data_IF_684902929813
#
_entry.id   IF_684902929813
#
_cell.length_a   1.000
_cell.length_b   1.000
_cell.length_c   1.000
_cell.angle_alpha   90.00
_cell.angle_beta   90.00
_cell.angle_gamma   90.00
#
_symmetry.space_group_name_H-M   'P 1'
#
loop_
_entity.id
_entity.type
_entity.pdbx_description
1 polymer ?
#
# COMPACT_ATOMS: atom_id res chain seq x y z
N UNK A 1 5.69 -20.61 7.11
CA UNK A 1 6.28 -20.41 8.64
C UNK A 1 5.64 -21.48 9.18
N UNK A 2 6.94 -22.37 9.54
CA UNK A 2 7.11 -23.13 10.35
C UNK A 2 7.09 -23.24 11.83
N UNK A 3 6.50 -22.43 12.03
CA UNK A 3 6.82 -21.31 13.42
C UNK A 3 5.65 -21.94 14.46
N UNK A 4 4.74 -22.19 13.88
CA UNK A 4 3.51 -22.62 14.97
C UNK A 4 3.26 -24.49 15.03
N UNK A 5 4.17 -25.07 14.62
CA UNK A 5 3.85 -26.58 14.24
C UNK A 5 3.01 -27.63 15.57
N UNK A 6 4.05 -26.89 16.64
CA UNK A 6 3.75 -27.69 18.03
C UNK A 6 2.62 -27.20 18.68
N UNK A 7 1.48 -26.49 18.03
CA UNK A 7 0.21 -26.10 18.34
C UNK A 7 -0.86 -26.89 17.00
N UNK A 8 -1.76 -27.59 17.97
CA UNK A 8 -3.13 -27.93 16.88
C UNK A 8 -3.58 -26.82 16.14
N UNK A 9 -4.04 -27.22 14.40
CA UNK A 9 -4.89 -26.49 13.95
C UNK A 9 -6.22 -25.84 14.70
N UNK A 10 -6.90 -26.48 15.53
CA UNK A 10 -8.27 -26.23 16.06
C UNK A 10 -7.78 -24.81 17.00
N UNK A 11 -6.67 -24.53 17.59
CA UNK A 11 -6.03 -23.70 18.45
C UNK A 11 -5.81 -22.24 17.37
N UNK A 12 -5.42 -22.11 16.16
CA UNK A 12 -5.28 -21.41 15.38
C UNK A 12 -6.50 -20.46 14.58
N UNK A 13 -6.24 -19.63 14.97
CA UNK A 13 -7.01 -17.97 13.56
C UNK A 13 -6.41 -17.94 12.94
N UNK A 14 -6.40 -18.34 11.64
CA UNK A 14 -5.45 -17.31 10.50
C UNK A 14 -5.98 -16.17 9.95
N UNK A 15 -5.65 -14.97 9.95
CA UNK A 15 -6.32 -13.68 9.00
C UNK A 15 -5.30 -13.66 7.77
N UNK A 16 -6.08 -13.23 6.40
CA UNK A 16 -5.03 -13.00 5.58
C UNK A 16 -5.70 -11.43 4.91
N UNK A 17 -4.73 -10.71 5.37
CA UNK A 17 -5.22 -9.15 5.26
C UNK A 17 -4.55 -8.38 4.22
N UNK A 18 -5.17 -7.97 3.04
CA UNK A 18 -4.52 -7.67 1.71
C UNK A 18 -5.69 -6.09 1.12
N UNK A 19 -5.03 -5.08 1.37
CA UNK A 19 -5.62 -4.17 0.69
C UNK A 19 -6.48 -4.47 -1.34
N UNK A 20 -7.26 -5.30 -1.70
CA UNK A 20 -7.84 -5.43 -3.05
C UNK A 20 -8.38 -4.39 -3.55
N UNK A 21 -7.66 -3.71 -4.40
CA UNK A 21 -7.89 -2.36 -5.42
C UNK A 21 -8.90 -3.07 -6.34
N UNK A 22 -10.27 -2.76 -6.23
CA UNK A 22 -11.24 -2.90 -7.31
C UNK A 22 -11.59 -1.62 -7.84
N UNK A 23 -11.08 -0.66 -8.15
CA UNK A 23 -10.87 0.49 -9.01
C UNK A 23 -10.91 0.26 -10.29
N UNK A 24 -11.44 0.85 -11.16
CA UNK A 24 -10.88 1.12 -13.24
C UNK A 24 -10.58 2.53 -13.10
N UNK A 25 -10.14 2.55 -14.12
CA UNK A 25 -9.86 4.16 -14.85
C UNK A 25 -10.76 4.21 -15.20
N UNK A 26 -11.04 3.44 -16.57
CA UNK A 26 -11.85 3.54 -17.55
C UNK A 26 -11.99 1.70 -17.49
N UNK A 27 -13.07 1.20 -18.44
CA UNK A 27 -14.08 0.09 -19.20
C UNK A 27 -13.12 -0.73 -18.99
N UNK A 28 -11.42 -0.76 -19.35
CA UNK A 28 -10.50 -1.33 -19.73
C UNK A 28 -9.24 -1.51 -19.29
N UNK A 29 -9.04 -0.43 -18.36
CA UNK A 29 -8.19 0.08 -17.90
C UNK A 29 -8.07 -0.32 -16.02
N UNK A 30 -7.92 -1.35 -15.40
CA UNK A 30 -7.91 -1.36 -14.12
C UNK A 30 -6.40 -1.04 -13.28
N UNK A 31 -6.96 -0.22 -12.08
CA UNK A 31 -5.78 0.32 -11.46
C UNK A 31 -5.57 -1.11 -10.45
N UNK A 32 -4.39 -1.30 -10.53
CA UNK A 32 -3.20 -2.08 -10.02
C UNK A 32 -2.98 -1.91 -8.66
N UNK A 33 -3.20 -4.02 -7.73
CA UNK A 33 -3.74 -3.49 -6.54
C UNK A 33 -2.05 -3.45 -6.07
N UNK A 34 -0.88 -3.81 -6.67
CA UNK A 34 0.10 -3.46 -7.03
C UNK A 34 0.34 -1.81 -6.15
N UNK A 35 0.03 -1.48 -6.76
CA UNK A 35 0.47 0.35 -7.11
C UNK A 35 -0.03 0.84 -6.35
N UNK A 36 -1.45 0.75 -5.56
CA UNK A 36 -1.83 0.80 -4.48
C UNK A 36 -1.28 0.68 -3.31
N UNK A 37 -0.53 -0.55 -3.06
CA UNK A 37 0.34 -1.11 -1.77
C UNK A 37 1.25 -0.86 -2.07
N UNK A 38 2.13 0.10 -3.09
CA UNK A 38 3.40 0.16 -3.20
C UNK A 38 3.26 2.05 -2.99
N UNK A 39 2.16 2.83 -3.15
CA UNK A 39 1.75 4.15 -2.38
C UNK A 39 1.44 3.97 -1.30
N UNK A 40 0.39 3.22 -0.68
CA UNK A 40 0.59 2.68 0.34
C UNK A 40 1.63 3.18 1.31
N UNK A 41 2.80 1.98 1.15
CA UNK A 41 4.02 1.87 1.37
C UNK A 41 5.22 2.93 1.48
N UNK A 42 5.65 3.60 0.54
CA UNK A 42 6.00 5.10 0.29
C UNK A 42 5.42 6.17 1.07
N UNK A 43 4.31 6.56 1.18
CA UNK A 43 3.87 7.43 2.21
C UNK A 43 4.33 7.09 3.56
N UNK A 44 3.81 5.73 4.26
CA UNK A 44 4.15 5.40 5.42
C UNK A 44 5.79 5.28 5.09
N UNK A 45 6.65 4.59 4.77
CA UNK A 45 8.10 4.78 4.77
C UNK A 45 8.93 5.93 4.93
N UNK A 46 8.58 6.95 4.21
CA UNK A 46 8.94 8.39 4.16
C UNK A 46 8.46 9.03 5.33
N UNK A 47 7.18 8.93 5.92
CA UNK A 47 6.94 9.70 6.88
C UNK A 47 7.67 9.03 8.48
N UNK A 48 7.72 7.72 8.52
CA UNK A 48 7.70 6.51 9.88
C UNK A 48 9.46 6.74 9.55
N UNK A 49 10.18 6.53 8.65
CA UNK A 49 11.57 6.15 8.42
C UNK A 49 12.80 7.26 7.87
N UNK A 50 11.87 8.15 7.36
CA UNK A 50 12.22 9.20 6.37
C UNK A 50 13.21 8.40 4.77
N UNK A 51 12.80 7.40 4.56
CA UNK A 51 13.06 6.66 3.31
C UNK A 51 12.43 7.77 2.35
N UNK A 52 13.20 7.77 1.05
CA UNK A 52 12.79 8.64 -0.13
C UNK A 52 11.99 7.55 -0.61
N UNK A 53 11.29 8.29 -2.00
CA UNK A 53 10.62 7.38 -2.88
C UNK A 53 11.30 6.11 -3.76
N UNK A 54 12.28 6.69 -3.95
CA UNK A 54 13.48 5.80 -4.98
C UNK A 54 13.82 4.73 -3.65
N UNK A 55 14.45 4.75 -2.35
CA UNK A 55 14.54 3.88 -1.67
C UNK A 55 13.04 2.78 -1.70
N UNK A 56 12.26 3.26 -1.46
CA UNK A 56 10.60 2.27 -1.62
C UNK A 56 10.59 1.42 -3.33
N UNK A 57 11.19 2.17 -3.57
CA UNK A 57 10.99 1.49 -5.31
C UNK A 57 12.08 0.47 -5.76
N UNK A 58 13.52 1.06 -5.37
CA UNK A 58 14.78 0.07 -5.23
C UNK A 58 13.73 -1.40 -4.73
N UNK A 59 13.60 -1.31 -3.08
CA UNK A 59 12.76 -2.37 -2.33
C UNK A 59 12.25 -2.95 -2.84
N UNK A 60 11.06 -2.35 -4.14
CA UNK A 60 9.97 -3.12 -3.76
C UNK A 60 9.44 -4.41 -4.60
N UNK A 61 10.66 -4.69 -5.24
CA UNK A 61 10.78 -6.22 -5.76
C UNK A 61 10.95 -7.49 -4.88
N UNK A 62 11.43 -7.07 -3.95
CA UNK A 62 12.40 -7.62 -2.78
C UNK A 62 10.82 -8.09 -1.90
N UNK A 63 10.37 -7.05 -1.78
CA UNK A 63 8.80 -7.18 -1.10
C UNK A 63 8.28 -8.56 -1.84
N UNK A 64 7.61 -8.08 -3.05
CA UNK A 64 6.94 -8.47 -3.70
C UNK A 64 6.94 -10.44 -4.22
N UNK A 65 8.86 -10.39 -4.19
CA UNK A 65 9.54 -11.75 -4.11
C UNK A 65 9.25 -12.38 -2.66
N UNK A 66 8.91 -11.86 -1.90
CA UNK A 66 8.98 -12.16 0.05
C UNK A 66 7.52 -12.76 -0.21
N UNK A 67 6.43 -12.03 -0.36
CA UNK A 67 5.09 -12.45 -0.72
C UNK A 67 4.66 -12.92 -1.23
N UNK A 68 5.24 -13.72 -2.39
CA UNK A 68 4.59 -14.76 -3.21
C UNK A 68 5.69 -15.90 -3.27
N UNK A 69 6.68 -15.66 -2.28
CA UNK A 69 7.21 -16.84 -1.22
C UNK A 69 6.31 -17.28 -0.25
N UNK A 70 5.81 -16.11 0.60
CA UNK A 70 5.70 -16.79 2.08
C UNK A 70 4.19 -16.52 2.37
N UNK A 71 4.01 -15.41 1.73
CA UNK A 71 1.90 -14.80 2.07
C UNK A 71 0.97 -15.81 0.99
N UNK A 72 1.54 -15.26 -0.40
CA UNK A 72 0.43 -15.74 -1.43
C UNK A 72 0.15 -17.47 -0.88
N UNK A 73 1.16 -17.98 -1.26
CA UNK A 73 0.79 -19.47 -1.09
C UNK A 73 -0.39 -19.71 0.31
N UNK A 74 -0.29 -19.03 0.94
CA UNK A 74 -0.92 -19.03 2.37
C UNK A 74 -2.14 -18.70 2.41
N UNK A 75 -2.75 -18.00 1.85
CA UNK A 75 -4.13 -17.41 1.48
C UNK A 75 -5.15 -17.74 1.75
N UNK A 76 -5.19 -18.79 0.90
CA UNK A 76 -6.46 -20.07 0.93
C UNK A 76 -6.30 -21.10 2.28
N UNK A 77 -5.42 -21.04 3.29
CA UNK A 77 -5.34 -21.32 4.39
C UNK A 77 -6.10 -20.12 5.77
N UNK A 78 -6.30 -18.79 5.14
CA UNK A 78 -7.23 -18.43 6.84
C UNK A 78 -8.79 -18.49 6.65
N UNK A 79 -8.79 -18.68 7.86
CA UNK A 79 -9.97 -18.15 8.28
C UNK A 79 -10.90 -17.24 8.25
N UNK A 80 -10.24 -16.12 7.84
CA UNK A 80 -10.93 -15.14 7.54
C UNK A 80 -9.74 -14.08 6.65
N UNK A 81 -10.78 -13.46 5.70
CA UNK A 81 -10.29 -12.24 4.91
C UNK A 81 -10.63 -10.85 5.21
N UNK A 82 -9.36 -10.03 5.29
CA UNK A 82 -10.21 -8.31 5.64
C UNK A 82 -9.38 -7.81 4.08
N UNK A 83 -10.38 -7.27 3.47
CA UNK A 83 -9.90 -5.81 2.17
C UNK A 83 -9.62 -4.68 3.32
N UNK A 84 -8.21 -4.51 3.13
CA UNK A 84 -8.74 -3.12 3.55
C UNK A 84 -8.31 -1.64 2.32
N UNK A 85 -8.59 -1.86 1.32
CA UNK A 85 -8.89 -0.94 0.47
C UNK A 85 -9.79 0.02 0.83
N UNK A 86 -9.80 0.60 -0.02
CA UNK A 86 -10.95 1.96 0.25
C UNK A 86 -11.05 2.71 -0.77
N UNK A 87 -12.46 2.79 -1.26
CA UNK A 87 -12.69 3.54 -2.95
C UNK A 87 -12.13 4.71 -2.71
N UNK A 88 -11.99 5.76 -1.79
CA UNK A 88 -11.55 6.59 -1.84
C UNK A 88 -10.05 7.32 -1.95
N UNK A 89 -9.43 6.11 -1.44
CA UNK A 89 -8.06 6.16 -1.05
C UNK A 89 -6.95 7.10 -2.13
N UNK A 90 -7.02 6.86 -2.97
CA UNK A 90 -5.96 7.11 -3.92
C UNK A 90 -6.23 8.34 -4.17
N UNK A 91 -7.07 9.22 -4.41
CA UNK A 91 -7.32 10.95 -4.03
C UNK A 91 -6.55 11.42 -2.72
N UNK A 92 -6.81 10.82 -1.67
CA UNK A 92 -6.04 11.02 0.12
C UNK A 92 -4.36 10.84 -0.47
N UNK A 93 -4.28 9.22 -0.81
CA UNK A 93 -2.58 9.30 -1.31
C UNK A 93 -1.55 9.99 -1.88
N UNK A 94 -2.57 10.56 -2.95
CA UNK A 94 -2.42 11.90 -4.34
C UNK A 94 -1.51 12.69 -4.13
N UNK A 95 -2.17 13.28 -2.78
CA UNK A 95 -1.75 14.58 -1.94
C UNK A 95 -0.31 14.16 -1.19
N UNK A 96 -0.11 13.44 -0.62
CA UNK A 96 0.98 12.93 0.29
C UNK A 96 2.23 12.02 -0.88
N UNK A 97 1.55 11.04 -1.58
CA UNK A 97 2.60 10.14 -3.08
C UNK A 97 3.14 11.59 -4.14
N UNK A 98 2.72 12.47 -4.74
CA UNK A 98 2.88 12.99 -5.63
C UNK A 98 4.36 13.94 -5.01
N UNK A 99 4.46 14.87 -3.90
CA UNK A 99 5.95 15.12 -3.63
C UNK A 99 7.05 14.41 -3.37
N UNK A 100 6.78 13.30 -3.13
CA UNK A 100 7.97 11.81 -2.99
C UNK A 100 8.29 12.01 -4.03
N UNK A 101 6.99 11.08 -5.20
CA UNK A 101 7.27 11.18 -6.45
C UNK A 101 8.37 12.07 -7.81
N UNK A 102 8.01 13.09 -7.38
CA UNK A 102 8.70 14.17 -7.91
C UNK A 102 10.13 14.76 -7.38
N UNK A 103 10.20 13.95 -6.11
CA UNK A 103 11.81 14.10 -5.20
C UNK A 103 12.47 13.02 -6.37
N UNK A 104 12.31 12.53 -6.84
CA UNK A 104 12.93 11.49 -7.54
C UNK A 104 14.20 11.99 -8.96
N UNK A 105 15.03 11.49 -8.69
CA UNK A 105 15.96 12.31 -9.67
C UNK A 105 15.84 12.01 -11.43
N UNK A 106 15.86 12.66 -12.58
CA UNK A 106 15.68 12.62 -13.86
C UNK A 106 16.77 11.04 -13.99
N UNK A 107 17.85 11.54 -13.66
CA UNK A 107 19.28 10.74 -13.70
C UNK A 107 18.81 9.02 -12.82
N UNK A 108 17.92 9.30 -12.16
CA UNK A 108 17.81 7.91 -11.73
C UNK A 108 17.21 6.78 -12.63
N UNK A 109 17.96 5.39 -12.23
CA UNK A 109 17.19 4.24 -12.99
C UNK A 109 15.78 3.96 -12.52
N UNK A 110 15.07 4.42 -11.43
CA UNK A 110 13.31 4.63 -10.73
C UNK A 110 12.88 5.97 -11.60
N UNK A 111 12.98 6.46 -12.02
CA UNK A 111 12.35 7.72 -12.98
C UNK A 111 11.80 7.53 -13.63
N UNK A 112 11.32 6.37 -14.56
CA UNK A 112 10.13 5.75 -15.29
C UNK A 112 9.15 5.35 -14.43
N UNK A 113 9.58 4.74 -13.54
CA UNK A 113 8.63 4.16 -12.77
C UNK A 113 7.95 4.90 -11.75
N UNK A 114 8.71 6.15 -11.21
CA UNK A 114 8.21 7.29 -10.48
C UNK A 114 7.17 8.31 -11.53
N UNK A 115 7.51 8.02 -12.87
CA UNK A 115 6.49 9.08 -13.88
C UNK A 115 5.55 8.08 -14.22
N UNK A 116 5.50 6.74 -14.15
CA UNK A 116 4.17 6.08 -14.20
C UNK A 116 2.96 5.95 -13.49
N UNK A 117 3.70 6.35 -12.00
CA UNK A 117 2.90 6.25 -10.89
C UNK A 117 2.06 7.76 -10.59
N UNK A 118 3.20 8.96 -11.27
CA UNK A 118 2.45 10.24 -11.39
C UNK A 118 1.36 10.18 -12.28
N UNK A 119 1.64 9.74 -13.34
CA UNK A 119 0.81 9.87 -14.45
C UNK A 119 -0.91 8.92 -13.99
N UNK A 120 -0.67 7.89 -13.32
CA UNK A 120 -1.49 7.44 -13.09
C UNK A 120 -2.42 8.26 -11.81
N UNK A 121 -1.42 8.95 -11.06
CA UNK A 121 -2.45 10.03 -9.92
C UNK A 121 -2.63 11.35 -10.38
N UNK A 122 -2.30 11.71 -11.49
CA UNK A 122 -3.00 12.85 -11.95
C UNK A 122 -4.40 12.50 -12.92
N UNK A 123 -4.91 11.51 -12.82
CA UNK A 123 -6.05 10.93 -13.15
C UNK A 123 -7.43 11.07 -12.12
N UNK A 124 -6.53 11.11 -10.83
CA UNK A 124 -7.47 11.00 -9.60
C UNK A 124 -7.27 12.38 -8.77
N UNK A 125 -8.69 12.58 -8.76
CA UNK A 125 -9.01 14.38 -8.03
C UNK A 125 -8.22 14.13 -6.69
N UNK A 126 -7.93 14.88 -5.95
CA UNK A 126 -6.98 14.91 -4.97
C UNK A 126 -8.49 15.00 -3.33
N UNK A 127 -7.93 14.47 -2.61
CA UNK A 127 -9.24 14.50 -1.73
C UNK A 127 -8.09 15.10 -0.31
N UNK A 128 -8.42 16.04 0.53
CA UNK A 128 -7.79 16.98 1.66
C UNK A 128 -7.93 15.91 3.06
N UNK A 129 -6.85 15.66 3.78
CA UNK A 129 -7.06 14.85 4.93
C UNK A 129 -7.98 15.52 6.02
N UNK A 130 -8.63 16.94 5.87
CA UNK A 130 -9.57 17.02 6.66
C UNK A 130 -10.83 16.04 6.70
N UNK A 131 -10.79 15.92 5.57
CA UNK A 131 -12.32 15.25 5.51
C UNK A 131 -12.10 14.06 5.53
N UNK A 132 -10.83 13.32 5.87
CA UNK A 132 -11.21 12.00 6.48
C UNK A 132 -11.28 11.38 8.15
N UNK A 133 -12.18 10.72 8.49
CA UNK A 133 -12.52 10.03 9.54
C UNK A 133 -11.25 9.74 10.34
N UNK A 134 -11.00 10.45 11.81
CA UNK A 134 -9.66 10.03 12.45
C UNK A 134 -9.83 8.40 13.14
N UNK A 135 -11.02 7.75 12.94
CA UNK A 135 -10.38 6.38 12.92
C UNK A 135 -10.64 5.61 11.25
N UNK A 136 -10.73 6.04 10.43
CA UNK A 136 -10.36 5.56 9.06
C UNK A 136 -8.88 4.61 9.33
N UNK A 137 -8.72 3.70 8.68
CA UNK A 137 -7.34 2.81 8.25
C UNK A 137 -6.29 3.73 7.45
N UNK A 138 -6.76 4.63 6.72
CA UNK A 138 -5.97 5.19 5.81
C UNK A 138 -5.01 6.61 6.73
N UNK A 139 -5.68 6.68 7.88
CA UNK A 139 -4.58 7.23 8.84
C UNK A 139 -3.24 6.71 9.10
N UNK A 140 -3.47 5.19 9.44
CA UNK A 140 -1.86 5.01 9.26
C UNK A 140 -1.23 5.36 7.85
N UNK A 141 -1.08 5.82 7.27
CA UNK A 141 -0.09 6.45 6.13
C UNK A 141 -0.15 7.59 6.27
N UNK A 142 -0.72 8.48 6.16
CA UNK A 142 -1.17 10.03 6.75
C UNK A 142 -1.28 10.64 7.34
N UNK A 143 -1.05 10.15 8.77
CA UNK A 143 -1.21 10.36 10.06
C UNK A 143 -2.38 10.96 10.67
N UNK A 144 -3.31 11.70 11.58
CA UNK A 144 -4.12 11.85 11.95
C UNK A 144 -4.84 11.21 13.33
N UNK A 145 -4.43 9.89 13.10
CA UNK A 145 -6.07 8.58 13.78
C UNK A 145 -5.62 9.03 15.27
N UNK A 146 -7.22 8.41 15.28
CA UNK A 146 -6.98 8.40 17.14
C UNK A 146 -7.13 7.50 17.92
N UNK A 147 -5.93 6.71 17.30
CA UNK A 147 -5.52 5.27 17.42
C UNK A 147 -3.72 5.79 17.88
N UNK A 148 -3.44 4.97 18.78
CA UNK A 148 -2.19 5.39 19.38
C UNK A 148 -1.33 4.47 18.28
N UNK A 149 -0.75 5.25 17.88
CA UNK A 149 0.96 4.27 17.06
C UNK A 149 1.44 3.94 18.25
N UNK A 150 1.60 2.64 18.18
CA UNK A 150 2.94 2.17 19.01
C UNK A 150 4.18 1.88 18.54
#
# INVERSE_FOLDING_TARGET
>A
PNILQNIDRVNKFKIYISPTTDLNIDNHNRIPTTDNRLLRRMIRDARTRGNTAEDTLKSWNLVRRGEERFIFPYQDEADAMLNTALIYELGVLHVYALPLLYSVDINSIYYDEAKRLINLLKNILPIPSDEIPRDSIIREFIGGSCYEVQ
#
